data_IF_203512222046
#
_entry.id   IF_203512222046
#
_cell.length_a   1.000
_cell.length_b   1.000
_cell.length_c   1.000
_cell.angle_alpha   90.00
_cell.angle_beta   90.00
_cell.angle_gamma   90.00
#
_symmetry.space_group_name_H-M   'P 1'
#
loop_
_entity.id
_entity.type
_entity.pdbx_description
1 polymer ?
#
# COMPACT_ATOMS: atom_id res chain seq x y z
N UNK A 1 15.55 -8.53 6.27
CA UNK A 1 14.62 -7.23 6.80
C UNK A 1 14.13 -6.89 5.28
N UNK A 2 13.02 -6.45 5.35
CA UNK A 2 12.37 -5.70 3.84
C UNK A 2 12.39 -4.19 4.13
N UNK A 3 12.61 -3.70 2.91
CA UNK A 3 11.94 -1.81 3.37
C UNK A 3 11.81 -1.59 1.69
N UNK A 4 10.21 -1.86 1.38
CA UNK A 4 9.47 -1.51 -0.11
C UNK A 4 9.17 -0.20 0.12
N UNK A 5 9.30 0.58 -0.82
CA UNK A 5 8.68 1.53 -1.49
C UNK A 5 7.94 1.52 -2.61
N UNK A 6 6.60 2.14 -2.03
CA UNK A 6 6.16 1.86 -3.52
C UNK A 6 5.71 3.51 -4.33
N UNK A 7 5.49 2.97 -5.75
CA UNK A 7 5.12 4.01 -6.25
C UNK A 7 3.79 4.84 -6.40
N UNK A 8 2.99 6.16 -6.52
CA UNK A 8 2.13 6.47 -6.34
C UNK A 8 0.94 6.05 -7.27
N UNK A 9 -0.66 5.56 -6.65
CA UNK A 9 -1.66 5.10 -7.15
C UNK A 9 -2.24 6.33 -8.05
N UNK A 10 -1.64 7.55 -8.49
CA UNK A 10 -2.50 8.21 -9.25
C UNK A 10 -2.60 7.12 -10.85
N UNK A 11 -4.00 7.89 -11.15
CA UNK A 11 -5.21 7.66 -11.81
C UNK A 11 -4.22 8.12 -13.08
N UNK A 12 -4.62 7.87 -14.46
CA UNK A 12 -4.20 8.52 -15.83
C UNK A 12 -5.04 9.58 -16.32
N UNK A 13 -6.44 9.67 -15.40
CA UNK A 13 -7.38 11.02 -15.01
C UNK A 13 -6.59 12.13 -14.71
N UNK A 14 -5.51 11.67 -13.47
CA UNK A 14 -5.30 12.80 -12.38
C UNK A 14 -3.68 13.45 -13.64
N UNK A 15 -3.82 13.08 -14.47
CA UNK A 15 -2.01 13.42 -15.15
C UNK A 15 -2.54 14.42 -16.21
N UNK A 16 -2.31 15.64 -16.89
CA UNK A 16 -2.67 16.72 -17.59
C UNK A 16 -1.74 16.19 -18.87
N UNK A 17 -2.17 15.29 -19.93
CA UNK A 17 -1.14 15.00 -21.27
C UNK A 17 -0.08 13.88 -21.10
N UNK A 18 -0.52 12.96 -20.67
CA UNK A 18 0.21 11.93 -20.58
C UNK A 18 0.54 11.28 -21.80
N UNK A 19 1.68 11.27 -22.10
CA UNK A 19 2.43 10.41 -23.09
C UNK A 19 2.22 8.71 -23.02
N UNK A 20 2.49 8.34 -24.35
CA UNK A 20 1.87 6.94 -24.25
C UNK A 20 2.49 5.96 -23.39
N UNK A 21 4.03 6.22 -23.38
CA UNK A 21 5.15 5.43 -22.43
C UNK A 21 4.53 5.67 -21.12
N UNK A 22 4.29 6.79 -20.50
CA UNK A 22 3.93 7.49 -19.07
C UNK A 22 2.98 6.32 -18.53
N UNK A 23 1.86 6.59 -19.85
CA UNK A 23 0.29 5.78 -19.59
C UNK A 23 0.60 4.65 -19.13
N UNK A 24 1.44 3.82 -20.52
CA UNK A 24 1.91 2.59 -20.22
C UNK A 24 2.79 2.17 -18.48
N UNK A 25 3.38 3.08 -18.22
CA UNK A 25 4.43 3.03 -16.86
C UNK A 25 3.36 2.79 -15.69
N UNK A 26 2.28 3.97 -15.74
CA UNK A 26 1.57 3.92 -14.91
C UNK A 26 0.21 2.88 -14.87
N UNK A 27 -0.24 2.22 -15.97
CA UNK A 27 -0.52 1.07 -16.14
C UNK A 27 -0.26 0.02 -15.43
N UNK A 28 1.35 -0.01 -15.56
CA UNK A 28 1.98 -1.39 -15.03
C UNK A 28 1.90 -1.38 -13.43
N UNK A 29 2.53 -0.14 -13.27
CA UNK A 29 2.15 0.44 -11.59
C UNK A 29 1.19 0.19 -10.89
N UNK A 30 -0.14 0.56 -11.59
CA UNK A 30 -1.41 0.71 -10.83
C UNK A 30 -2.05 -0.81 -11.00
N UNK A 31 -1.56 -1.92 -12.08
CA UNK A 31 -1.69 -3.48 -11.86
C UNK A 31 -1.26 -3.90 -10.90
N UNK A 32 0.15 -3.87 -10.12
CA UNK A 32 0.58 -4.13 -9.05
C UNK A 32 -0.19 -3.82 -7.82
N UNK A 33 0.06 -2.26 -7.99
CA UNK A 33 -1.22 -2.07 -6.85
C UNK A 33 -2.42 -2.04 -6.41
N UNK A 34 -2.92 -2.58 -7.59
CA UNK A 34 -4.21 -3.28 -7.45
C UNK A 34 -4.81 -4.65 -6.58
N UNK A 35 -3.28 -5.36 -7.34
CA UNK A 35 -3.33 -6.65 -6.95
C UNK A 35 -2.97 -6.54 -5.68
N UNK A 36 -2.12 -5.54 -4.85
CA UNK A 36 -2.32 -5.35 -3.34
C UNK A 36 -3.07 -4.94 -2.81
N UNK A 37 -4.30 -4.16 -3.42
CA UNK A 37 -5.03 -3.78 -2.63
C UNK A 37 -6.19 -4.95 -2.30
N UNK A 38 -6.44 -5.74 -3.35
CA UNK A 38 -7.43 -6.88 -3.55
C UNK A 38 -6.58 -8.30 -2.49
N UNK A 39 -5.36 -8.39 -2.20
CA UNK A 39 -5.09 -8.85 -1.28
C UNK A 39 -5.76 -8.29 -0.06
N UNK A 40 -5.06 -7.38 0.45
CA UNK A 40 -5.71 -6.46 1.77
C UNK A 40 -7.08 -6.52 1.96
N UNK A 41 -7.86 -6.37 0.86
CA UNK A 41 -9.11 -6.88 0.40
C UNK A 41 -9.70 -8.17 1.30
N UNK A 42 -8.83 -9.11 0.80
CA UNK A 42 -9.58 -10.67 0.63
C UNK A 42 -9.13 -11.24 1.93
N UNK A 43 -8.25 -10.26 2.50
CA UNK A 43 -7.52 -10.43 4.05
C UNK A 43 -8.26 -10.53 4.91
N UNK A 44 -8.83 -8.80 4.97
CA UNK A 44 -10.14 -8.03 5.70
C UNK A 44 -11.07 -9.48 5.69
N UNK A 45 -11.82 -9.56 4.43
CA UNK A 45 -12.85 -10.75 4.45
C UNK A 45 -12.76 -11.48 4.82
N UNK A 46 -11.03 -11.91 5.34
CA UNK A 46 -11.27 -13.78 5.60
C UNK A 46 -11.86 -14.51 4.66
N UNK A 47 -10.98 -14.09 3.58
CA UNK A 47 -11.60 -15.11 2.28
C UNK A 47 -10.52 -16.42 2.11
N UNK A 48 -11.11 -17.68 1.75
CA UNK A 48 -10.08 -19.21 2.08
C UNK A 48 -9.27 -18.59 1.05
N UNK A 49 -8.71 -18.23 -0.05
CA UNK A 49 -7.65 -17.89 -1.03
C UNK A 49 -7.49 -16.41 -1.33
N UNK A 50 -6.57 -16.10 -0.75
CA UNK A 50 -5.92 -14.57 -0.95
C UNK A 50 -4.57 -14.42 -2.78
N UNK A 51 -4.90 -13.66 -3.12
CA UNK A 51 -4.72 -13.53 -4.48
C UNK A 51 -3.22 -12.90 -4.77
N UNK A 52 -2.37 -13.53 -3.91
CA UNK A 52 -0.94 -12.97 -3.52
C UNK A 52 -0.04 -12.91 -4.92
N UNK A 53 -0.42 -14.25 -5.98
CA UNK A 53 0.18 -14.41 -6.82
C UNK A 53 -0.11 -13.66 -8.18
N UNK A 54 -1.19 -12.62 -7.98
CA UNK A 54 -1.35 -11.51 -8.98
C UNK A 54 -0.40 -10.85 -9.40
N UNK A 55 0.38 -10.52 -8.78
CA UNK A 55 1.55 -9.52 -8.99
C UNK A 55 2.96 -9.94 -8.48
N UNK A 56 4.08 -9.54 -8.97
CA UNK A 56 5.37 -9.86 -8.25
C UNK A 56 5.77 -9.20 -6.61
N UNK A 57 5.19 -8.13 -6.50
CA UNK A 57 4.99 -7.12 -5.08
C UNK A 57 4.63 -8.11 -4.10
N UNK A 58 3.34 -8.70 -5.02
CA UNK A 58 2.52 -8.95 -3.75
C UNK A 58 2.97 -10.56 -3.47
N UNK A 59 3.69 -11.56 -3.92
CA UNK A 59 4.65 -12.63 -4.23
C UNK A 59 5.44 -12.75 -2.89
N UNK A 60 6.38 -11.40 -3.13
CA UNK A 60 6.86 -10.72 -2.09
C UNK A 60 6.87 -10.53 -0.80
N UNK A 61 5.31 -9.78 -0.59
CA UNK A 61 5.02 -9.47 0.16
C UNK A 61 3.67 -10.24 0.77
N UNK A 62 3.80 -11.65 0.46
CA UNK A 62 2.72 -12.50 1.53
C UNK A 62 3.42 -12.80 2.96
N UNK A 63 4.41 -12.96 2.75
CA UNK A 63 5.19 -13.08 4.18
C UNK A 63 4.77 -12.14 5.21
N UNK A 64 4.49 -10.95 5.15
CA UNK A 64 4.45 -9.51 5.51
C UNK A 64 3.44 -9.35 6.11
N UNK A 65 1.80 -10.77 5.74
CA UNK A 65 0.70 -10.15 5.55
C UNK A 65 0.11 -11.26 6.24
N UNK A 66 0.84 -12.65 6.37
CA UNK A 66 0.09 -13.77 6.34
C UNK A 66 1.25 -14.61 7.50
N UNK A 67 2.46 -14.31 6.98
CA UNK A 67 3.61 -14.97 8.00
C UNK A 67 3.65 -14.19 9.31
N UNK A 68 5.00 -15.19 9.95
CA UNK A 68 5.04 -14.23 11.07
C UNK A 68 6.50 -13.49 11.00
N UNK A 69 5.70 -12.33 10.77
CA UNK A 69 6.20 -10.61 10.70
C UNK A 69 5.83 -9.85 11.24
N UNK A 70 6.36 -9.21 12.00
CA UNK A 70 5.93 -7.37 12.26
C UNK A 70 5.68 -6.56 11.09
N UNK A 71 5.01 -6.28 10.75
CA UNK A 71 4.90 -5.55 9.54
C UNK A 71 4.20 -3.63 9.72
N UNK A 72 4.85 -3.01 10.19
CA UNK A 72 4.51 -1.36 9.75
C UNK A 72 4.37 -0.62 8.96
N UNK A 73 3.05 -0.77 8.41
CA UNK A 73 2.65 0.53 7.42
C UNK A 73 2.31 1.65 7.61
N UNK A 74 3.02 2.35 6.47
CA UNK A 74 2.86 3.94 6.41
C UNK A 74 2.29 4.43 4.95
N UNK A 75 1.29 5.13 5.66
CA UNK A 75 0.35 6.16 4.81
C UNK A 75 0.28 7.44 4.54
N UNK A 76 0.96 7.72 3.26
CA UNK A 76 1.29 8.63 3.24
C UNK A 76 0.11 9.47 2.04
N UNK A 77 -0.65 10.59 2.92
CA UNK A 77 -1.77 11.20 2.19
C UNK A 77 -1.42 12.78 1.98
N UNK A 78 -2.31 13.34 1.43
CA UNK A 78 -1.84 14.71 1.23
C UNK A 78 -3.11 15.51 1.57
N UNK A 79 -2.91 16.84 2.13
CA UNK A 79 -3.80 17.70 3.01
C UNK A 79 -5.11 18.53 1.81
N UNK A 80 -4.72 18.33 0.79
CA UNK A 80 -5.27 18.88 -0.66
C UNK A 80 -6.48 18.16 -1.14
N UNK A 81 -7.52 19.72 -0.83
CA UNK A 81 -8.98 19.32 -1.16
C UNK A 81 -9.29 18.60 -2.44
N UNK A 82 -8.44 18.63 -3.33
CA UNK A 82 -8.12 17.87 -4.69
C UNK A 82 -7.80 16.19 -4.66
N UNK A 83 -7.39 16.20 -3.48
CA UNK A 83 -6.63 14.46 -2.86
C UNK A 83 -8.01 14.14 -2.18
N UNK A 84 -9.07 14.31 -1.82
CA UNK A 84 -9.80 13.62 -0.64
C UNK A 84 -10.13 12.44 -0.88
N UNK A 85 -10.14 12.23 -2.37
CA UNK A 85 -10.61 10.60 -2.70
C UNK A 85 -9.54 10.01 -2.52
N UNK A 86 -8.71 9.89 -2.79
CA UNK A 86 -7.04 9.57 -2.74
C UNK A 86 -6.73 8.92 -1.31
N UNK A 87 -7.07 10.29 -1.03
CA UNK A 87 -6.69 10.73 0.78
C UNK A 87 -7.33 9.38 1.85
N UNK A 88 -9.20 9.23 1.17
CA UNK A 88 -10.04 8.67 1.97
C UNK A 88 -9.49 6.96 1.44
N UNK A 89 -9.53 6.66 0.47
CA UNK A 89 -9.62 5.41 0.11
C UNK A 89 -7.99 4.83 0.89
N UNK A 90 -6.74 5.59 0.67
CA UNK A 90 -5.77 5.34 1.24
C UNK A 90 -6.37 4.70 2.65
N UNK A 91 -6.71 5.90 3.51
CA UNK A 91 -6.57 5.79 4.97
C UNK A 91 -7.91 4.61 4.99
N UNK A 92 -8.86 3.77 4.27
CA UNK A 92 -10.34 2.45 3.91
C UNK A 92 -8.57 1.50 4.21
N UNK A 93 -7.59 1.46 3.46
CA UNK A 93 -6.97 0.37 3.32
C UNK A 93 -6.39 0.38 4.48
N UNK A 94 -5.71 1.13 5.14
CA UNK A 94 -4.71 1.49 6.40
C UNK A 94 -5.68 1.05 7.23
N UNK A 95 -7.07 1.32 7.63
CA UNK A 95 -7.65 1.35 8.52
C UNK A 95 -7.86 -0.79 8.56
N UNK A 96 -8.27 -1.19 7.59
CA UNK A 96 -7.76 -2.79 7.15
C UNK A 96 -6.93 -3.41 7.14
N UNK A 97 -5.42 -2.94 7.34
CA UNK A 97 -4.40 -3.67 7.42
C UNK A 97 -4.01 -3.53 8.98
N UNK A 98 -4.44 -2.57 9.82
CA UNK A 98 -4.30 -2.30 11.06
C UNK A 98 -5.30 -3.43 12.04
N UNK A 99 -6.39 -3.95 11.43
CA UNK A 99 -7.36 -4.68 11.96
C UNK A 99 -6.80 -6.31 11.47
N UNK A 100 -5.96 -6.58 10.42
CA UNK A 100 -5.44 -8.30 10.42
C UNK A 100 -4.86 -8.28 11.68
N UNK A 101 -5.95 -10.13 11.71
CA UNK A 101 -5.26 -10.41 12.83
C UNK A 101 -3.85 -11.24 12.74
N UNK A 102 -2.69 -10.75 12.67
CA UNK A 102 -1.43 -11.51 12.25
C UNK A 102 -1.27 -12.69 13.83
N UNK A 103 -1.04 -13.89 13.51
CA UNK A 103 -0.39 -14.33 14.62
C UNK A 103 0.26 -13.98 15.39
N UNK A 104 0.94 -12.92 14.80
CA UNK A 104 2.37 -11.66 15.56
C UNK A 104 2.08 -10.58 16.07
N UNK A 105 1.27 -10.49 17.12
CA UNK A 105 1.35 -9.35 18.11
C UNK A 105 0.86 -8.24 18.28
N UNK A 106 1.78 -7.49 16.64
CA UNK A 106 2.07 -5.81 16.78
C UNK A 106 2.14 -5.57 15.23
N UNK A 107 0.81 -4.81 14.52
CA UNK A 107 0.78 -4.32 13.45
C UNK A 107 0.94 -2.69 14.00
N UNK A 108 1.48 -1.90 13.32
CA UNK A 108 1.66 -0.64 13.96
C UNK A 108 1.49 0.40 12.41
N UNK A 109 0.45 0.60 12.32
CA UNK A 109 -0.28 1.67 11.91
C UNK A 109 0.20 3.29 11.97
N UNK A 110 1.56 3.72 11.01
CA UNK A 110 1.68 5.06 11.02
C UNK A 110 1.56 5.95 10.25
N UNK A 111 0.56 7.24 10.28
CA UNK A 111 -0.33 8.18 9.56
C UNK A 111 0.66 9.31 9.27
N UNK A 112 1.07 9.38 8.28
CA UNK A 112 2.03 10.86 7.70
C UNK A 112 1.27 11.83 6.70
N UNK A 113 1.28 13.02 7.09
CA UNK A 113 1.01 14.07 6.00
C UNK A 113 1.97 14.73 5.45
N UNK A 114 2.22 14.20 4.26
CA UNK A 114 3.24 14.48 3.18
C UNK A 114 3.52 15.85 2.60
N UNK A 115 4.08 17.02 2.60
CA UNK A 115 4.36 17.97 1.83
C UNK A 115 5.50 18.12 1.20
N UNK A 116 6.75 17.47 2.36
CA UNK A 116 7.64 16.31 1.33
C UNK A 116 8.55 16.93 2.49
N UNK A 117 9.16 15.03 3.24
CA UNK A 117 10.09 14.89 3.88
C UNK A 117 10.23 13.50 4.40
N UNK A 118 11.37 12.60 4.20
CA UNK A 118 12.22 11.98 4.45
C UNK A 118 11.31 11.65 6.41
N UNK A 119 11.22 10.38 6.75
CA UNK A 119 10.55 9.80 8.03
C UNK A 119 12.08 8.67 8.59
N UNK A 120 12.62 8.81 9.09
CA UNK A 120 13.55 8.15 10.36
C UNK A 120 12.69 7.26 11.19
N UNK A 121 13.37 5.95 11.11
CA UNK A 121 12.29 4.60 12.37
C UNK A 121 12.99 3.70 12.38
N UNK A 122 13.00 3.35 13.62
CA UNK A 122 13.92 2.10 14.42
C UNK A 122 13.90 0.96 14.51
N UNK A 123 14.43 -0.29 14.05
CA UNK A 123 14.35 -1.20 13.40
C UNK A 123 13.40 -2.29 13.81
N UNK A 124 12.65 -2.77 12.81
CA UNK A 124 12.57 -4.25 12.74
C UNK A 124 10.98 -4.15 11.53
N UNK A 125 11.23 -4.37 10.73
CA UNK A 125 10.35 -4.83 9.05
C UNK A 125 8.82 -3.62 9.30
N UNK A 126 9.25 -2.60 7.79
CA UNK A 126 8.73 -1.82 7.71
C UNK A 126 8.15 -1.84 6.06
N UNK A 127 6.78 -1.94 6.03
CA UNK A 127 6.54 -1.44 4.64
C UNK A 127 5.87 -0.25 4.36
N UNK A 128 6.67 0.27 3.80
CA UNK A 128 6.37 2.03 3.47
C UNK A 128 4.95 1.52 2.18
N UNK A 129 3.95 2.20 2.64
CA UNK A 129 2.92 1.77 1.24
C UNK A 129 2.14 3.20 1.24
N UNK A 130 2.99 3.66 -0.16
CA UNK A 130 2.78 4.89 -1.17
C UNK A 130 1.21 4.67 -1.36
N UNK A 131 0.12 5.41 -1.67
CA UNK A 131 -0.78 5.00 -2.08
C UNK A 131 -1.60 6.84 -2.40
#
# INVERSE_FOLDING_TARGET
MWFVDLAGSERASDTKEPNRQSRMEGAEINQSLLALKECIRSLDQEQSHTPFRQSKLTQVLKDSFVGDSMTCMIANISPGHLATEHTLNTLRYADRVKELKGQIGLRDLSLFFCPSIFQFFSPKHFLLLRF
#
